data_IF_338123167247
#
_entry.id   IF_338123167247
#
_cell.length_a   1.000
_cell.length_b   1.000
_cell.length_c   1.000
_cell.angle_alpha   90.00
_cell.angle_beta   90.00
_cell.angle_gamma   90.00
#
_symmetry.space_group_name_H-M   'P 1'
#
loop_
_entity.id
_entity.type
_entity.pdbx_description
1 polymer ?
#
# COMPACT_ATOMS: atom_id res chain seq x y z
N UNK A 1 26.64 0.60 -14.38
CA UNK A 1 26.59 2.30 -13.94
C UNK A 1 26.53 2.29 -12.43
N UNK A 2 27.51 2.54 -11.66
CA UNK A 2 27.38 2.51 -10.31
C UNK A 2 26.54 3.24 -8.97
N UNK A 3 25.46 2.59 -9.04
CA UNK A 3 24.58 3.49 -8.19
C UNK A 3 24.89 3.52 -6.62
N UNK A 4 26.09 4.51 -6.63
CA UNK A 4 26.71 4.54 -5.54
C UNK A 4 25.92 5.82 -4.20
N UNK A 5 25.26 4.85 -3.03
CA UNK A 5 24.22 5.72 -2.54
C UNK A 5 24.80 6.47 -2.11
N UNK A 6 24.36 7.94 -1.67
CA UNK A 6 24.85 8.86 -1.79
C UNK A 6 24.85 9.41 -0.14
N UNK A 7 25.97 9.98 0.81
CA UNK A 7 25.11 10.38 2.26
C UNK A 7 24.25 11.33 2.29
N UNK A 8 23.91 11.85 0.96
CA UNK A 8 22.44 12.88 0.86
C UNK A 8 21.32 11.75 1.10
N UNK A 9 21.02 10.97 0.16
CA UNK A 9 20.06 10.11 0.11
C UNK A 9 19.77 9.01 1.76
N UNK A 10 20.72 8.96 1.84
CA UNK A 10 20.52 8.13 3.46
C UNK A 10 19.69 9.53 4.46
N UNK A 11 20.63 10.23 4.47
CA UNK A 11 20.53 11.63 5.59
C UNK A 11 18.60 12.25 5.24
N UNK A 12 18.54 11.81 3.88
CA UNK A 12 16.48 12.26 3.39
C UNK A 12 15.85 11.09 3.82
N UNK A 13 15.84 9.78 3.70
CA UNK A 13 15.26 8.84 3.87
C UNK A 13 14.79 8.87 5.66
N UNK A 14 16.08 9.24 6.32
CA UNK A 14 16.20 9.48 8.29
C UNK A 14 15.20 10.30 8.24
N UNK A 15 15.81 11.72 7.53
CA UNK A 15 14.47 12.93 7.55
C UNK A 15 12.31 12.52 7.37
N UNK A 16 12.76 11.76 5.92
CA UNK A 16 11.49 11.46 6.51
C UNK A 16 10.69 10.61 7.15
N UNK A 17 11.89 9.14 7.43
CA UNK A 17 11.48 8.82 8.61
C UNK A 17 10.81 9.31 10.22
N UNK A 18 11.79 10.61 9.82
CA UNK A 18 11.77 10.84 11.44
C UNK A 18 10.49 11.91 11.32
N UNK A 19 10.39 12.65 10.11
CA UNK A 19 8.69 13.05 9.52
C UNK A 19 7.55 12.45 10.18
N UNK A 20 7.53 11.24 9.65
CA UNK A 20 6.18 10.21 9.73
C UNK A 20 6.11 9.92 11.17
N UNK A 21 7.43 9.77 11.59
CA UNK A 21 6.83 9.29 13.41
C UNK A 21 6.71 10.76 14.16
N UNK A 22 6.79 11.83 13.71
CA UNK A 22 6.76 13.09 14.54
C UNK A 22 5.00 13.65 14.17
N UNK A 23 5.00 13.69 12.83
CA UNK A 23 3.30 13.58 12.50
C UNK A 23 2.47 12.88 13.06
N UNK A 24 2.44 11.30 13.39
CA UNK A 24 2.01 10.19 14.20
C UNK A 24 1.55 10.79 15.89
N UNK A 25 2.97 11.20 16.07
CA UNK A 25 3.48 11.87 18.07
C UNK A 25 2.22 12.54 18.22
N UNK A 26 2.32 13.14 16.57
CA UNK A 26 0.53 14.89 17.00
C UNK A 26 -0.43 14.31 16.53
N UNK A 27 -0.64 13.63 15.75
CA UNK A 27 -2.02 12.93 15.26
C UNK A 27 -2.64 12.56 16.39
N UNK A 28 -1.83 11.88 17.45
CA UNK A 28 -2.96 10.88 18.38
C UNK A 28 -3.04 11.61 19.17
N UNK A 29 -2.66 12.73 20.32
CA UNK A 29 -3.34 13.40 20.59
C UNK A 29 -4.52 14.85 20.55
N UNK A 30 -4.54 14.96 18.96
CA UNK A 30 -5.15 15.90 18.11
C UNK A 30 -6.29 14.83 18.15
N UNK A 31 -6.29 13.76 17.76
CA UNK A 31 -7.58 12.88 17.35
C UNK A 31 -8.62 12.86 19.27
N UNK A 32 -7.83 12.73 20.07
CA UNK A 32 -8.56 12.53 21.66
C UNK A 32 -8.66 13.68 21.57
N UNK A 33 -8.65 14.77 21.41
CA UNK A 33 -8.92 16.15 21.44
C UNK A 33 -10.13 16.92 21.10
N UNK A 34 -10.20 16.17 19.75
CA UNK A 34 -11.62 16.96 18.63
C UNK A 34 -12.36 15.56 18.11
N UNK A 35 -12.16 14.19 18.11
CA UNK A 35 -13.31 13.03 18.39
C UNK A 35 -13.43 12.85 19.88
N UNK A 36 -14.75 12.14 19.97
CA UNK A 36 -15.35 11.53 20.94
C UNK A 36 -14.91 9.94 21.07
N UNK A 37 -14.43 9.62 22.32
CA UNK A 37 -13.83 8.38 22.19
C UNK A 37 -14.42 7.26 21.44
N UNK A 38 -15.64 7.63 21.40
CA UNK A 38 -16.90 6.34 20.27
C UNK A 38 -16.16 6.82 18.48
N UNK A 39 -15.82 8.29 18.58
CA UNK A 39 -15.15 7.94 17.17
C UNK A 39 -14.02 7.25 17.06
N UNK A 40 -12.94 8.03 17.98
CA UNK A 40 -11.51 7.40 18.12
C UNK A 40 -11.58 5.59 18.04
N UNK A 41 -13.03 4.77 18.61
CA UNK A 41 -12.84 3.69 18.37
C UNK A 41 -13.17 3.30 16.88
N UNK A 42 -13.73 3.99 16.94
CA UNK A 42 -14.30 3.78 15.19
C UNK A 42 -12.71 3.48 14.01
N UNK A 43 -12.48 4.61 14.18
CA UNK A 43 -11.13 4.94 13.84
C UNK A 43 -10.17 3.79 13.91
N UNK A 44 -9.83 3.81 14.93
CA UNK A 44 -8.93 2.49 15.28
C UNK A 44 -9.76 0.79 14.68
N UNK A 45 -10.79 0.66 14.34
CA UNK A 45 -11.57 -0.22 14.10
C UNK A 45 -10.73 -0.15 12.42
N UNK A 46 -11.27 1.14 11.98
CA UNK A 46 -10.67 1.23 10.19
C UNK A 46 -9.98 0.63 9.78
N UNK A 47 -8.96 0.93 10.78
CA UNK A 47 -6.88 0.85 10.71
C UNK A 47 -7.03 -0.48 10.74
N UNK A 48 -7.49 -1.52 11.96
CA UNK A 48 -7.43 -2.85 11.76
C UNK A 48 -7.83 -3.29 10.61
N UNK A 49 -9.05 -3.26 10.05
CA UNK A 49 -9.55 -3.95 8.79
C UNK A 49 -8.78 -3.39 7.36
N UNK A 50 -8.08 -2.51 7.85
CA UNK A 50 -7.27 -1.85 6.25
C UNK A 50 -6.02 -2.22 6.48
N UNK A 51 -5.59 -2.82 7.75
CA UNK A 51 -4.21 -3.50 7.90
C UNK A 51 -4.37 -5.01 7.60
N UNK A 52 -5.66 -5.89 7.96
CA UNK A 52 -5.59 -7.21 7.25
C UNK A 52 -6.08 -6.95 5.53
N UNK A 53 -6.79 -5.96 5.14
CA UNK A 53 -6.27 -5.45 4.05
C UNK A 53 -5.40 -5.88 3.08
N UNK A 54 -4.29 -4.92 3.88
CA UNK A 54 -3.07 -4.38 3.23
C UNK A 54 -2.38 -5.94 3.35
N UNK A 55 -2.21 -7.32 4.17
CA UNK A 55 -1.73 -8.28 3.78
C UNK A 55 -1.89 -9.26 2.69
N UNK A 56 -2.86 -8.71 1.81
CA UNK A 56 -3.07 -9.38 0.68
C UNK A 56 -2.08 -8.59 -0.25
N UNK A 57 -1.66 -8.38 0.05
CA UNK A 57 -0.27 -7.97 -1.10
C UNK A 57 0.81 -9.27 -0.78
N UNK A 58 0.70 -9.79 0.21
CA UNK A 58 1.92 -11.07 0.34
C UNK A 58 3.11 -10.72 -0.44
N UNK A 59 3.94 -9.64 0.24
CA UNK A 59 5.09 -9.36 -0.03
C UNK A 59 5.17 -9.55 -1.46
N UNK A 60 4.54 -8.93 -2.45
CA UNK A 60 4.44 -9.24 -3.92
C UNK A 60 5.05 -7.33 -4.56
N UNK A 61 4.76 -7.07 -3.59
CA UNK A 61 5.46 -5.46 -4.15
C UNK A 61 7.23 -5.57 -4.22
N UNK A 62 7.95 -6.44 -2.80
CA UNK A 62 8.98 -6.40 -2.98
C UNK A 62 9.71 -7.43 -4.63
N UNK A 63 8.90 -8.75 -4.60
CA UNK A 63 9.31 -9.48 -6.40
C UNK A 63 9.33 -8.57 -7.32
N UNK A 64 7.93 -7.65 -7.53
CA UNK A 64 7.94 -6.60 -8.42
C UNK A 64 9.17 -5.67 -8.56
N UNK A 65 9.47 -4.87 -7.71
CA UNK A 65 10.28 -3.80 -7.46
C UNK A 65 11.56 -4.65 -7.80
N UNK A 66 12.09 -5.66 -7.19
CA UNK A 66 13.37 -6.21 -7.77
C UNK A 66 13.36 -6.98 -9.55
N UNK A 67 12.33 -7.18 -9.78
CA UNK A 67 12.31 -7.72 -11.34
C UNK A 67 12.21 -6.92 -12.24
N UNK A 68 11.51 -4.91 -11.70
CA UNK A 68 11.50 -3.93 -12.25
C UNK A 68 13.23 -3.21 -12.19
N UNK A 69 13.86 -3.55 -10.97
CA UNK A 69 15.34 -3.43 -10.85
C UNK A 69 16.02 -4.07 -12.28
N UNK A 70 15.73 -5.28 -12.13
CA UNK A 70 16.74 -6.19 -13.35
C UNK A 70 16.26 -5.40 -14.65
N UNK A 71 14.81 -5.51 -14.90
CA UNK A 71 14.74 -5.15 -16.08
C UNK A 71 15.58 -3.57 -16.65
N UNK A 72 15.55 -2.86 -15.74
CA UNK A 72 16.56 -0.92 -15.77
C UNK A 72 17.94 -1.79 -15.87
N UNK A 73 18.29 -2.52 -15.22
CA UNK A 73 19.91 -3.14 -15.22
C UNK A 73 20.13 -3.80 -16.16
N UNK A 74 19.38 -4.42 -17.72
CA UNK A 74 19.82 -4.55 -19.12
C UNK A 74 19.15 -6.00 -18.84
N UNK A 75 18.53 -6.59 -18.11
CA UNK A 75 18.28 -8.13 -18.11
C UNK A 75 17.44 -8.44 -19.43
N UNK A 76 18.02 -9.47 -19.92
CA UNK A 76 17.29 -10.13 -21.35
C UNK A 76 16.19 -10.80 -21.23
N UNK A 77 16.23 -11.60 -19.58
CA UNK A 77 15.44 -12.28 -19.71
C UNK A 77 14.99 -12.59 -17.61
N UNK A 78 13.96 -12.87 -17.55
CA UNK A 78 13.66 -12.92 -16.07
C UNK A 78 13.44 -14.31 -15.74
N UNK A 79 14.56 -15.26 -15.19
CA UNK A 79 14.18 -16.34 -14.86
C UNK A 79 13.87 -16.95 -13.57
N UNK A 80 13.36 -18.07 -13.23
CA UNK A 80 13.48 -18.35 -11.81
C UNK A 80 14.45 -18.49 -10.56
N UNK A 81 15.31 -18.88 -11.71
CA UNK A 81 16.56 -18.64 -10.86
C UNK A 81 17.75 -18.08 -11.04
N UNK A 82 17.77 -17.80 -12.21
CA UNK A 82 18.72 -16.54 -13.07
C UNK A 82 18.34 -16.17 -13.83
N UNK A 83 18.79 -14.38 -14.14
CA UNK A 83 18.53 -13.51 -14.64
C UNK A 83 19.88 -13.66 -15.68
N UNK A 84 19.53 -13.24 -16.81
CA UNK A 84 20.17 -13.10 -17.90
C UNK A 84 20.49 -11.98 -18.29
N UNK A 85 21.77 -11.06 -18.40
CA UNK A 85 21.77 -9.63 -18.93
C UNK A 85 22.68 -9.67 -20.02
N UNK A 86 21.43 -8.76 -21.02
CA UNK A 86 22.60 -8.05 -22.26
C UNK A 86 23.41 -7.88 -21.92
N UNK A 87 24.72 -8.12 -22.80
CA UNK A 87 25.57 -7.54 -22.65
C UNK A 87 25.66 -5.93 -23.09
N UNK A 88 24.99 -5.71 -23.65
CA UNK A 88 24.81 -4.03 -23.80
C UNK A 88 24.78 -2.81 -22.58
N UNK A 89 23.96 -3.80 -21.71
CA UNK A 89 23.81 -2.76 -20.40
C UNK A 89 22.69 -1.63 -20.50
N UNK A 90 22.08 -1.84 -21.42
CA UNK A 90 20.65 -1.19 -22.02
C UNK A 90 19.59 -1.78 -21.17
N UNK A 91 18.30 -0.54 -20.95
CA UNK A 91 17.20 -0.79 -20.62
C UNK A 91 16.49 -1.50 -21.39
N UNK A 92 15.83 -3.05 -21.05
CA UNK A 92 14.79 -3.43 -21.67
C UNK A 92 13.44 -3.02 -21.35
N UNK A 93 13.51 -2.04 -22.43
CA UNK A 93 11.38 -1.42 -22.09
C UNK A 93 10.68 -2.29 -22.43
N UNK A 94 11.09 -3.86 -23.20
CA UNK A 94 10.10 -4.38 -23.29
C UNK A 94 9.57 -5.24 -22.56
N UNK A 95 10.36 -6.07 -21.89
CA UNK A 95 10.46 -6.54 -20.89
C UNK A 95 9.61 -5.82 -19.44
N UNK A 96 10.58 -4.51 -19.59
CA UNK A 96 9.77 -3.66 -18.61
C UNK A 96 8.49 -3.63 -18.39
N UNK A 97 7.65 -3.68 -19.84
CA UNK A 97 6.16 -3.03 -20.03
C UNK A 97 5.63 -4.53 -19.64
N UNK A 98 5.86 -5.82 -19.77
CA UNK A 98 5.36 -6.76 -19.66
C UNK A 98 4.96 -6.96 -18.17
N UNK A 99 6.48 -6.81 -17.39
CA UNK A 99 6.47 -6.86 -15.99
C UNK A 99 5.40 -5.79 -15.49
N UNK A 100 5.47 -4.41 -15.24
CA UNK A 100 4.56 -3.45 -15.22
C UNK A 100 2.68 -3.67 -15.27
N UNK A 101 2.56 -4.69 -16.51
CA UNK A 101 1.25 -5.09 -17.10
C UNK A 101 0.53 -5.94 -15.95
N UNK A 102 1.98 -6.94 -16.11
CA UNK A 102 1.80 -8.36 -15.10
C UNK A 102 1.16 -7.44 -13.19
N UNK A 103 2.22 -6.58 -13.52
CA UNK A 103 1.88 -6.03 -11.67
C UNK A 103 0.60 -5.04 -11.77
N UNK A 104 0.21 -4.79 -12.63
CA UNK A 104 -1.06 -3.48 -12.03
C UNK A 104 -2.30 -4.89 -12.53
N UNK A 105 -2.08 -6.05 -13.23
CA UNK A 105 -3.21 -7.24 -13.50
C UNK A 105 -3.33 -7.72 -12.17
N UNK A 106 -2.30 -7.85 -11.90
CA UNK A 106 -2.33 -8.94 -9.72
C UNK A 106 -2.83 -7.51 -9.10
N UNK A 107 -2.17 -6.72 -9.03
CA UNK A 107 -2.65 -5.76 -7.84
C UNK A 107 -4.22 -5.49 -8.18
N UNK A 108 -4.38 -5.21 -9.71
CA UNK A 108 -6.19 -5.35 -9.71
C UNK A 108 -7.04 -6.16 -9.14
N UNK A 109 -6.76 -7.47 -9.49
CA UNK A 109 -6.88 -8.32 -8.95
C UNK A 109 -7.19 -8.40 -7.02
N UNK A 110 -6.21 -8.46 -6.71
CA UNK A 110 -5.99 -8.63 -5.42
C UNK A 110 -6.58 -7.43 -4.45
N UNK A 111 -6.35 -5.84 -5.12
CA UNK A 111 -7.12 -4.66 -4.50
C UNK A 111 -8.67 -5.17 -4.98
N UNK A 112 -9.15 -5.35 -6.08
CA UNK A 112 -10.58 -6.12 -5.98
C UNK A 112 -11.30 -6.99 -5.03
N UNK A 113 -10.35 -7.79 -4.70
CA UNK A 113 -10.98 -8.90 -3.89
C UNK A 113 -10.82 -8.49 -2.39
N UNK A 114 -9.91 -7.37 -2.00
CA UNK A 114 -10.16 -6.84 -0.74
C UNK A 114 -10.81 -5.79 -0.01
N UNK A 115 -10.78 -4.89 -1.47
CA UNK A 115 -12.25 -4.01 -1.65
C UNK A 115 -13.69 -4.97 -1.44
N UNK A 116 -14.20 -5.88 -2.00
CA UNK A 116 -15.33 -6.76 -1.84
C UNK A 116 -14.97 -7.07 -0.69
N UNK A 117 -14.42 -7.76 -0.06
CA UNK A 117 -14.51 -8.56 1.08
C UNK A 117 -14.37 -6.97 2.42
N UNK A 118 -14.07 -6.07 2.17
CA UNK A 118 -14.04 -4.73 3.24
C UNK A 118 -15.71 -4.08 2.48
N UNK A 119 -16.09 -3.96 1.77
CA UNK A 119 -17.58 -3.50 1.68
C UNK A 119 -18.39 -4.43 2.43
N UNK A 120 -18.26 -5.76 2.06
CA UNK A 120 -19.32 -7.30 2.51
C UNK A 120 -18.91 -6.97 4.02
N UNK A 121 -18.03 -7.95 4.19
CA UNK A 121 -17.19 -8.39 5.30
C UNK A 121 -17.59 -7.13 7.05
N UNK A 122 -16.39 -6.36 5.91
CA UNK A 122 -16.40 -4.76 6.84
C UNK A 122 -17.39 -4.41 6.95
N UNK A 123 -18.20 -3.91 5.97
CA UNK A 123 -19.22 -2.87 6.42
C UNK A 123 -20.05 -3.83 7.50
N UNK A 124 -20.39 -5.18 6.96
CA UNK A 124 -21.25 -5.60 8.26
C UNK A 124 -20.87 -5.58 9.77
N UNK A 125 -19.48 -5.92 9.51
CA UNK A 125 -18.73 -5.55 11.31
C UNK A 125 -18.60 -3.92 11.83
N UNK A 126 -18.94 -2.70 10.69
CA UNK A 126 -18.53 -1.44 11.24
C UNK A 126 -20.08 -1.37 11.60
N UNK A 127 -21.41 -2.14 10.73
CA UNK A 127 -22.70 -1.63 11.19
C UNK A 127 -23.32 -2.50 12.19
N UNK A 128 -22.67 -3.50 13.15
CA UNK A 128 -22.83 -3.96 14.58
C UNK A 128 -21.89 -3.17 16.00
N UNK A 129 -21.21 -1.71 15.17
CA UNK A 129 -20.34 -1.24 16.07
C UNK A 129 -21.31 -0.12 16.23
N UNK A 130 -21.97 0.50 14.81
CA UNK A 130 -22.64 1.42 14.77
C UNK A 130 -24.10 1.94 15.36
N UNK A 131 -23.94 2.64 15.83
CA UNK A 131 -25.69 2.97 17.01
C UNK A 131 -26.54 3.72 15.98
N UNK A 132 -27.53 3.39 15.87
CA UNK A 132 -29.12 3.94 15.02
C UNK A 132 -28.68 5.28 14.70
N UNK A 133 -28.13 6.46 15.36
CA UNK A 133 -28.42 7.53 15.51
C UNK A 133 -27.21 7.94 14.33
N UNK A 134 -26.05 7.71 14.25
CA UNK A 134 -24.66 8.24 13.52
C UNK A 134 -24.38 7.10 12.02
N UNK A 135 -25.70 6.68 11.63
CA UNK A 135 -25.52 5.23 10.60
C UNK A 135 -24.27 5.79 9.35
N UNK A 136 -25.08 6.82 8.81
CA UNK A 136 -24.60 7.49 7.48
C UNK A 136 -23.37 7.94 7.38
N UNK A 137 -23.23 8.58 8.56
CA UNK A 137 -21.80 9.60 8.26
C UNK A 137 -20.61 8.00 8.38
N UNK A 138 -20.89 7.40 9.26
CA UNK A 138 -20.19 6.04 9.67
C UNK A 138 -19.56 5.22 8.28
N UNK A 139 -20.95 4.96 7.59
CA UNK A 139 -20.88 4.09 6.47
C UNK A 139 -20.19 4.98 5.30
N UNK A 140 -20.24 6.16 4.75
CA UNK A 140 -19.84 6.76 4.01
C UNK A 140 -18.30 7.11 4.60
N UNK A 141 -18.00 7.67 5.38
CA UNK A 141 -16.22 7.12 5.99
C UNK A 141 -15.68 5.99 5.72
N UNK A 142 -16.22 4.78 6.14
CA UNK A 142 -15.91 3.77 5.76
C UNK A 142 -15.66 3.64 4.25
N UNK A 143 -16.86 3.82 3.25
CA UNK A 143 -16.81 3.59 2.24
C UNK A 143 -15.44 4.46 1.30
N UNK A 144 -15.41 5.44 1.79
CA UNK A 144 -14.10 6.18 1.26
C UNK A 144 -12.96 5.87 1.69
N UNK A 145 -12.46 5.16 3.04
CA UNK A 145 -11.60 4.63 3.92
C UNK A 145 -11.25 3.09 2.82
N UNK A 146 -12.48 2.57 2.50
CA UNK A 146 -12.41 1.11 1.62
C UNK A 146 -11.76 1.41 0.11
N UNK A 147 -12.16 2.31 -0.47
CA UNK A 147 -11.31 3.54 -1.63
C UNK A 147 -10.26 3.28 -1.62
N UNK A 148 -10.23 3.99 -0.38
CA UNK A 148 -8.54 4.49 -0.47
C UNK A 148 -7.74 3.35 -0.10
N UNK A 149 -8.13 2.31 0.50
CA UNK A 149 -7.02 0.81 0.68
C UNK A 149 -6.84 0.65 -0.47
N UNK A 150 -7.92 0.58 -1.35
CA UNK A 150 -7.94 0.01 -2.91
C UNK A 150 -7.41 0.76 -3.06
N UNK A 151 -6.95 1.74 -3.59
CA UNK A 151 -6.14 2.71 -4.62
C UNK A 151 -4.71 2.80 -4.29
N UNK A 152 -4.47 2.26 -2.68
CA UNK A 152 -2.88 2.36 -1.87
C UNK A 152 -2.75 1.42 -2.46
N UNK A 153 -3.41 -0.09 -2.72
CA UNK A 153 -2.98 -1.21 -2.95
C UNK A 153 -2.47 -1.51 -4.56
N UNK A 154 -3.55 -0.94 -5.38
CA UNK A 154 -3.54 -0.50 -7.00
C UNK A 154 -2.30 0.41 -7.45
#
# INVERSE_FOLDING_TARGET
MNISVGKKDVIWSYASMALTMIVNLFLLPLYIYFFTPDMVGLWYVFISIGSIALLFDFGFSVTFVRNITYCWSGASELKKQNVSFSNSGEVNFSLLKVVLTACRLIYAVLGGIALILMLTAGTYYVGTLVDNSSNTEAYVAWGIYATAIFLNLY
#
